data_IF_328796522119
#
_entry.id   IF_328796522119
#
_cell.length_a   1.000
_cell.length_b   1.000
_cell.length_c   1.000
_cell.angle_alpha   90.00
_cell.angle_beta   90.00
_cell.angle_gamma   90.00
#
_symmetry.space_group_name_H-M   'P 1'
#
loop_
_entity.id
_entity.type
_entity.pdbx_description
1 polymer ?
#
# COMPACT_ATOMS: atom_id res chain seq x y z
N UNK A 1 -11.39 21.47 13.48
CA UNK A 1 -12.01 20.52 12.26
C UNK A 1 -12.31 19.22 12.87
N UNK A 2 -13.27 19.00 12.15
CA UNK A 2 -13.80 17.65 12.80
C UNK A 2 -12.77 16.36 12.44
N UNK A 3 -12.44 16.72 11.13
CA UNK A 3 -11.45 15.93 10.80
C UNK A 3 -10.03 15.59 11.58
N UNK A 4 -9.28 16.82 12.70
CA UNK A 4 -8.19 16.38 13.35
C UNK A 4 -8.96 15.94 14.82
N UNK A 5 -10.23 16.09 14.51
CA UNK A 5 -10.28 15.82 16.22
C UNK A 5 -10.71 13.87 16.13
N UNK A 6 -10.90 13.69 14.68
CA UNK A 6 -11.27 12.24 14.90
C UNK A 6 -10.06 11.45 14.78
N UNK A 7 -10.45 9.40 15.44
CA UNK A 7 -9.07 9.24 14.83
C UNK A 7 -9.20 8.45 13.83
N UNK A 8 -10.84 8.34 13.12
CA UNK A 8 -10.31 7.70 11.90
C UNK A 8 -11.73 8.69 11.19
N UNK A 9 -11.59 8.99 9.76
CA UNK A 9 -12.41 9.94 8.95
C UNK A 9 -13.02 8.85 7.81
N UNK A 10 -13.94 8.80 7.94
CA UNK A 10 -15.13 7.85 6.62
C UNK A 10 -15.08 9.09 5.42
N UNK A 11 -14.73 8.98 4.45
CA UNK A 11 -15.08 9.60 3.46
C UNK A 11 -16.25 8.48 1.89
N UNK A 12 -17.40 8.77 2.35
CA UNK A 12 -18.63 8.10 1.45
C UNK A 12 -18.41 8.63 0.07
N UNK A 13 -17.99 7.94 -0.93
CA UNK A 13 -17.64 8.55 -2.45
C UNK A 13 -18.79 7.88 -3.37
N UNK A 14 -19.19 8.88 -4.09
CA UNK A 14 -20.63 8.30 -4.84
C UNK A 14 -20.19 9.45 -6.54
N UNK A 15 -20.74 9.17 -7.50
CA UNK A 15 -20.64 9.91 -8.67
C UNK A 15 -21.07 11.01 -8.32
N UNK A 16 -22.55 11.33 -7.43
CA UNK A 16 -22.67 12.62 -7.55
C UNK A 16 -21.38 13.74 -6.23
N UNK A 17 -20.68 12.65 -5.48
CA UNK A 17 -19.80 12.97 -4.81
C UNK A 17 -18.49 13.60 -5.59
N UNK A 18 -18.45 12.64 -6.47
CA UNK A 18 -17.29 13.49 -7.63
C UNK A 18 -17.21 14.31 -8.44
N UNK A 19 -18.77 15.08 -8.81
CA UNK A 19 -19.28 15.83 -9.24
C UNK A 19 -19.37 17.27 -8.75
N UNK A 20 -20.17 16.91 -7.62
CA UNK A 20 -19.93 18.00 -6.49
C UNK A 20 -18.49 18.63 -6.10
N UNK A 21 -18.28 19.80 -6.61
CA UNK A 21 -16.82 19.82 -5.81
C UNK A 21 -16.76 20.25 -4.42
N UNK A 22 -16.11 19.36 -3.88
CA UNK A 22 -16.13 18.65 -2.80
C UNK A 22 -15.09 19.80 -1.78
N UNK A 23 -16.15 20.61 -1.40
CA UNK A 23 -14.87 21.60 -0.80
C UNK A 23 -13.71 20.94 -0.04
N UNK A 24 -12.78 22.13 -0.78
CA UNK A 24 -11.54 21.59 -1.28
C UNK A 24 -10.62 21.30 0.52
N UNK A 25 -11.28 22.12 1.27
CA UNK A 25 -10.35 21.48 2.16
C UNK A 25 -10.83 19.92 3.14
N UNK A 26 -11.95 19.60 3.59
CA UNK A 26 -11.55 18.72 3.97
C UNK A 26 -10.78 17.64 3.34
N UNK A 27 -11.49 16.69 2.09
CA UNK A 27 -10.49 16.13 1.85
C UNK A 27 -9.14 16.46 1.57
N UNK A 28 -8.37 17.72 1.41
CA UNK A 28 -6.91 18.25 1.66
C UNK A 28 -6.68 17.94 3.21
N UNK A 29 -7.05 18.20 4.22
CA UNK A 29 -6.95 17.97 5.40
C UNK A 29 -6.95 16.48 5.77
N UNK A 30 -7.74 15.61 5.54
CA UNK A 30 -7.60 13.89 5.28
C UNK A 30 -6.73 13.34 4.80
N UNK A 31 -5.93 14.28 3.28
CA UNK A 31 -4.88 13.44 2.37
C UNK A 31 -4.04 14.15 3.47
N UNK A 32 -3.72 15.30 3.94
CA UNK A 32 -2.65 15.63 4.21
C UNK A 32 -2.31 14.89 6.03
N UNK A 33 -3.37 14.54 6.61
CA UNK A 33 -3.09 13.66 7.65
C UNK A 33 -2.49 12.06 7.21
N UNK A 34 -3.04 11.81 6.20
CA UNK A 34 -3.01 10.18 5.28
C UNK A 34 -1.80 10.49 4.64
N UNK A 35 -0.86 10.88 4.59
CA UNK A 35 0.24 10.83 3.23
C UNK A 35 1.69 11.81 4.13
N UNK A 36 1.20 13.47 4.62
CA UNK A 36 2.42 13.99 5.20
C UNK A 36 2.53 13.19 7.00
N UNK A 37 1.41 13.24 7.71
CA UNK A 37 1.65 12.79 8.97
C UNK A 37 1.72 11.23 9.11
N UNK A 38 1.70 10.74 8.40
CA UNK A 38 1.61 8.84 7.75
C UNK A 38 0.68 8.55 8.65
N UNK A 39 -0.41 9.29 9.22
CA UNK A 39 -1.76 8.45 9.95
C UNK A 39 -2.77 7.83 9.15
N UNK A 40 -2.48 6.23 9.60
CA UNK A 40 -3.76 5.45 8.18
C UNK A 40 -5.21 5.92 9.05
N UNK A 41 -5.49 7.09 8.83
CA UNK A 41 -6.92 7.61 9.28
C UNK A 41 -7.84 7.98 7.86
N UNK A 42 -7.74 7.73 7.42
CA UNK A 42 -8.80 7.96 6.09
C UNK A 42 -9.38 6.79 5.18
N UNK A 43 -10.69 6.17 5.44
CA UNK A 43 -11.05 4.82 4.89
C UNK A 43 -12.40 5.38 3.59
N UNK A 44 -11.99 5.10 2.29
CA UNK A 44 -13.05 5.29 1.62
C UNK A 44 -13.78 4.29 1.99
N UNK A 45 -15.17 4.60 1.23
CA UNK A 45 -16.79 3.79 0.84
C UNK A 45 -17.15 4.24 -0.34
N UNK A 46 -17.24 3.35 -1.30
CA UNK A 46 -17.68 3.49 -2.56
C UNK A 46 -19.33 3.30 -2.41
N UNK A 47 -20.35 3.63 -2.63
CA UNK A 47 -21.58 3.40 -2.59
C UNK A 47 -22.03 2.51 -3.64
N UNK A 48 -21.27 3.07 -4.84
CA UNK A 48 -21.88 2.74 -5.76
C UNK A 48 -20.12 2.43 -6.93
N UNK A 49 -20.38 1.26 -7.56
CA UNK A 49 -19.59 1.08 -8.77
C UNK A 49 -18.65 2.43 -9.38
N UNK A 50 -17.74 2.93 -9.43
CA UNK A 50 -16.83 3.99 -10.00
C UNK A 50 -15.77 3.48 -10.91
N UNK A 51 -15.92 3.75 -12.11
CA UNK A 51 -14.38 3.58 -13.11
C UNK A 51 -13.65 4.08 -12.56
N UNK A 52 -12.11 3.47 -12.41
CA UNK A 52 -11.05 3.78 -12.30
C UNK A 52 -10.76 5.29 -12.79
N UNK A 53 -11.14 5.06 -14.36
CA UNK A 53 -10.98 6.54 -15.07
C UNK A 53 -11.43 7.76 -14.08
N UNK A 54 -12.52 7.65 -14.03
CA UNK A 54 -13.03 8.69 -12.93
C UNK A 54 -12.20 9.27 -11.49
N UNK A 55 -11.90 7.96 -10.94
CA UNK A 55 -10.92 7.94 -10.11
C UNK A 55 -9.71 8.87 -10.42
N UNK A 56 -8.94 8.20 -11.26
CA UNK A 56 -7.57 8.77 -11.91
C UNK A 56 -7.65 10.16 -12.17
N UNK A 57 -8.71 10.56 -12.52
CA UNK A 57 -8.41 12.40 -12.37
C UNK A 57 -8.20 13.09 -11.18
N UNK A 58 -8.50 12.28 -9.82
CA UNK A 58 -8.96 12.74 -9.18
C UNK A 58 -7.25 12.08 -8.36
N UNK A 59 -5.81 12.56 -8.80
CA UNK A 59 -4.74 12.45 -8.05
C UNK A 59 -4.73 12.30 -6.36
N UNK A 60 -5.13 12.70 -5.99
CA UNK A 60 -4.86 12.83 -4.21
C UNK A 60 -6.22 11.05 -3.79
N UNK A 61 -6.92 10.77 -4.73
CA UNK A 61 -7.93 9.69 -4.27
C UNK A 61 -6.82 8.42 -4.70
N UNK A 62 -6.88 8.83 -6.11
CA UNK A 62 -5.79 7.50 -6.60
C UNK A 62 -4.45 7.36 -5.61
N UNK A 63 -3.73 7.81 -4.98
CA UNK A 63 -2.80 7.74 -4.36
C UNK A 63 -3.15 6.83 -2.63
N UNK A 64 -5.08 7.26 -2.51
CA UNK A 64 -5.55 6.38 -1.15
C UNK A 64 -5.72 5.03 -1.53
N UNK A 65 -6.48 5.40 -2.82
CA UNK A 65 -6.87 3.42 -3.24
C UNK A 65 -5.77 2.70 -3.42
N UNK A 66 -4.42 3.66 -3.91
CA UNK A 66 -2.87 2.48 -3.53
C UNK A 66 -2.54 2.10 -2.80
N UNK A 67 -3.36 2.58 -1.30
CA UNK A 67 -3.01 2.06 -0.33
C UNK A 67 -4.54 1.00 0.38
N UNK A 68 -5.09 0.85 -0.57
CA UNK A 68 -6.09 0.07 -0.57
C UNK A 68 -6.87 -0.29 0.57
N UNK A 69 -6.51 1.19 1.01
CA UNK A 69 -8.01 1.87 2.22
C UNK A 69 -9.51 2.36 1.82
N UNK A 70 -9.85 1.33 1.00
CA UNK A 70 -11.09 1.55 0.61
C UNK A 70 -11.87 0.02 0.64
N UNK A 71 -13.37 0.10 0.69
CA UNK A 71 -14.53 -0.50 0.90
C UNK A 71 -15.68 -0.41 -0.25
N UNK A 72 -16.03 -1.56 -1.01
CA UNK A 72 -17.24 -1.02 -1.55
C UNK A 72 -18.68 -1.68 -1.19
N UNK A 73 -19.44 -0.64 -1.29
CA UNK A 73 -21.22 -1.34 -0.83
C UNK A 73 -21.33 -2.43 -1.89
N UNK A 74 -22.24 -3.39 -1.59
CA UNK A 74 -22.28 -4.05 -2.41
C UNK A 74 -23.61 -3.84 -3.46
N UNK A 75 -23.09 -4.22 -4.62
CA UNK A 75 -24.41 -3.45 -5.44
C UNK A 75 -25.60 -4.75 -5.44
N UNK A 76 -26.53 -4.07 -6.18
CA UNK A 76 -27.65 -4.93 -5.98
C UNK A 76 -27.76 -6.15 -6.96
N UNK A 77 -26.60 -6.34 -7.52
CA UNK A 77 -26.76 -7.93 -8.28
C UNK A 77 -25.82 -9.27 -7.47
N UNK A 78 -25.56 -8.91 -6.51
CA UNK A 78 -25.06 -9.85 -5.66
C UNK A 78 -26.68 -10.85 -5.06
N UNK A 79 -25.75 -12.55 -5.50
CA UNK A 79 -26.51 -13.27 -5.42
C UNK A 79 -27.19 -13.30 -3.85
N UNK A 80 -26.10 -12.69 -2.55
CA UNK A 80 -26.70 -12.74 -1.38
C UNK A 80 -26.47 -11.53 -1.04
N UNK A 81 -27.47 -10.94 -0.83
CA UNK A 81 -27.44 -9.32 -0.87
C UNK A 81 -26.99 -8.79 1.08
N UNK A 82 -27.84 -9.57 1.77
CA UNK A 82 -27.78 -9.79 3.51
C UNK A 82 -26.13 -10.19 3.67
N UNK A 83 -25.78 -11.23 3.49
CA UNK A 83 -24.36 -11.84 3.34
C UNK A 83 -23.33 -10.70 3.05
N UNK A 84 -23.82 -10.28 2.04
CA UNK A 84 -22.71 -9.40 1.29
C UNK A 84 -22.32 -7.69 2.36
N UNK A 85 -23.90 -7.20 2.73
CA UNK A 85 -24.09 -6.82 3.86
C UNK A 85 -23.12 -6.77 4.98
N UNK A 86 -23.55 -7.98 5.60
CA UNK A 86 -23.51 -7.69 6.63
C UNK A 86 -21.15 -8.12 6.73
N UNK A 87 -20.89 -8.76 5.65
CA UNK A 87 -19.17 -8.89 5.41
C UNK A 87 -18.66 -7.32 5.51
N UNK A 88 -19.42 -6.72 4.88
CA UNK A 88 -19.19 -5.18 4.26
C UNK A 88 -19.14 -4.77 5.67
N UNK A 89 -19.97 -4.59 6.50
CA UNK A 89 -20.32 -3.59 8.38
C UNK A 89 -18.80 -4.18 8.82
N UNK A 90 -18.70 -5.88 8.74
CA UNK A 90 -17.59 -6.75 9.65
C UNK A 90 -16.27 -6.39 8.83
N UNK A 91 -16.44 -6.12 7.73
CA UNK A 91 -14.82 -4.90 6.83
C UNK A 91 -14.53 -3.69 7.65
N UNK A 92 -15.57 -3.33 7.63
CA UNK A 92 -15.86 -1.37 7.94
C UNK A 92 -15.45 -1.40 9.93
N UNK A 93 -16.41 -2.34 10.39
CA UNK A 93 -15.76 -2.42 11.96
C UNK A 93 -14.39 -2.88 12.03
N UNK A 94 -13.96 -3.35 11.34
CA UNK A 94 -11.90 -3.91 11.69
C UNK A 94 -11.33 -2.80 11.68
N UNK A 95 -11.53 -2.11 9.99
CA UNK A 95 -11.17 -1.00 9.59
C UNK A 95 -11.13 -0.12 10.89
N UNK A 96 -11.99 0.37 11.31
CA UNK A 96 -12.62 0.98 11.82
C UNK A 96 -11.65 1.05 13.54
N UNK A 97 -11.58 -0.13 13.94
CA UNK A 97 -10.69 -0.33 15.16
C UNK A 97 -9.56 -1.35 14.93
N UNK A 98 -8.88 -1.10 13.50
CA UNK A 98 -7.12 -0.93 13.01
C UNK A 98 -6.49 0.06 13.90
N UNK A 99 -5.53 0.25 14.66
CA UNK A 99 -4.58 0.91 14.68
C UNK A 99 -3.56 1.59 13.54
N UNK A 100 -3.29 2.41 13.45
CA UNK A 100 -2.06 2.75 11.90
C UNK A 100 -1.25 2.30 12.52
N UNK A 101 -0.65 0.78 12.57
CA UNK A 101 0.23 -0.20 12.64
C UNK A 101 0.64 -0.54 11.05
N UNK A 102 -0.34 -1.10 10.54
CA UNK A 102 -0.48 -1.87 9.08
C UNK A 102 0.43 -1.39 8.51
N UNK A 103 0.56 0.25 8.44
CA UNK A 103 1.29 0.92 6.95
C UNK A 103 2.86 1.02 7.16
N UNK A 104 3.44 0.66 8.08
CA UNK A 104 4.62 0.70 9.02
C UNK A 104 5.34 -0.90 8.68
N UNK A 105 4.52 -1.87 8.86
CA UNK A 105 5.00 -3.03 8.66
C UNK A 105 5.11 -3.36 6.99
N UNK A 106 4.58 -3.16 6.23
CA UNK A 106 4.57 -3.16 4.86
C UNK A 106 5.40 -2.12 4.54
N UNK A 107 6.25 -1.49 4.86
CA UNK A 107 7.17 -0.55 4.33
C UNK A 107 8.41 -1.21 5.20
N UNK A 108 8.49 -1.97 6.14
CA UNK A 108 9.85 -2.12 7.12
C UNK A 108 10.08 -3.52 6.16
N UNK A 109 8.94 -4.00 5.77
CA UNK A 109 8.89 -5.67 4.77
C UNK A 109 9.41 -5.22 4.00
N UNK A 110 9.42 -4.17 2.88
CA UNK A 110 9.96 -4.28 1.70
C UNK A 110 11.10 -3.83 1.66
N UNK A 111 11.45 -2.68 2.95
CA UNK A 111 13.19 -2.03 3.36
C UNK A 111 13.88 -3.46 3.56
N UNK A 112 13.02 -4.43 4.46
CA UNK A 112 14.28 -5.41 4.61
C UNK A 112 14.61 -6.61 3.97
N UNK A 113 13.45 -6.55 2.81
CA UNK A 113 13.67 -7.26 1.71
C UNK A 113 14.56 -7.35 0.35
N UNK A 114 14.62 -5.47 0.49
CA UNK A 114 15.34 -4.52 -0.22
C UNK A 114 16.70 -4.78 -0.27
N UNK A 115 17.03 -4.84 1.17
CA UNK A 115 18.31 -4.86 1.68
C UNK A 115 19.03 -6.20 1.40
N UNK A 116 18.01 -7.37 1.81
CA UNK A 116 18.40 -8.40 1.94
C UNK A 116 18.94 -8.83 0.53
N UNK A 117 18.44 -8.39 -0.78
CA UNK A 117 18.76 -8.50 -2.32
C UNK A 117 20.26 -7.59 -2.61
N UNK A 118 20.50 -6.66 -1.94
CA UNK A 118 21.35 -5.70 -2.12
C UNK A 118 22.65 -6.79 -1.30
N UNK A 119 22.28 -7.36 0.07
CA UNK A 119 23.51 -7.67 0.37
C UNK A 119 23.63 -8.83 -0.25
N UNK A 120 22.93 -9.74 -0.90
CA UNK A 120 23.57 -11.26 -1.88
C UNK A 120 24.36 -11.20 -2.60
N UNK A 121 23.95 -9.11 -3.75
CA UNK A 121 24.24 -9.26 -4.95
C UNK A 121 25.84 -8.88 -4.97
N UNK A 122 26.16 -8.27 -3.13
CA UNK A 122 27.58 -7.49 -2.84
C UNK A 122 28.34 -8.91 -2.90
N UNK A 123 27.45 -10.28 -1.71
CA UNK A 123 28.38 -10.97 -1.84
C UNK A 123 28.90 -11.99 -2.80
N UNK A 124 27.50 -12.30 -3.82
CA UNK A 124 27.66 -12.73 -5.02
C UNK A 124 29.13 -12.09 -6.25
N UNK A 125 28.60 -10.70 -5.97
CA UNK A 125 29.94 -10.02 -6.34
C UNK A 125 31.23 -10.18 -5.88
N UNK A 126 31.49 -10.18 -4.39
CA UNK A 126 32.52 -10.38 -3.52
C UNK A 126 33.01 -11.84 -3.74
N UNK A 127 32.67 -12.54 -4.23
CA UNK A 127 32.58 -13.86 -4.58
C UNK A 127 33.66 -14.15 -5.79
N UNK A 128 32.90 -13.48 -6.81
CA UNK A 128 33.46 -13.36 -8.43
C UNK A 128 34.81 -12.59 -8.42
N UNK A 129 34.90 -11.67 -7.55
CA UNK A 129 36.01 -10.32 -7.45
C UNK A 129 37.39 -11.33 -6.63
N UNK A 130 36.93 -12.10 -5.87
CA UNK A 130 38.04 -12.93 -5.45
C UNK A 130 38.52 -13.91 -5.85
N UNK A 131 37.78 -14.93 -7.43
CA UNK A 131 37.92 -15.91 -8.16
C UNK A 131 38.80 -15.10 -9.16
N UNK A 132 38.51 -14.09 -9.37
CA UNK A 132 38.73 -13.11 -10.94
C UNK A 132 40.31 -12.96 -9.84
N UNK A 133 40.35 -12.29 -8.97
CA UNK A 133 41.98 -12.10 -8.39
C UNK A 133 42.77 -13.01 -7.81
N UNK A 134 42.85 -14.13 -8.02
CA UNK A 134 43.59 -15.25 -7.49
C UNK A 134 44.02 -15.94 -9.13
N UNK A 135 45.15 -15.13 -9.25
CA UNK A 135 46.09 -15.28 -10.21
C UNK A 135 46.73 -17.16 -9.47
N UNK A 136 46.96 -18.35 -10.29
CA UNK A 136 47.56 -19.51 -9.88
C UNK A 136 48.79 -19.32 -9.77
N UNK A 137 48.82 -20.04 -8.15
CA UNK A 137 50.29 -19.89 -7.50
C UNK A 137 51.02 -21.00 -8.49
N UNK A 138 51.74 -20.72 -8.40
CA UNK A 138 52.56 -21.93 -9.28
C UNK A 138 53.13 -23.28 -8.73
N UNK A 139 52.57 -23.53 -7.13
CA UNK A 139 52.26 -24.98 -6.68
C UNK A 139 51.46 -26.00 -7.27
N UNK A 140 50.24 -25.32 -8.26
CA UNK A 140 49.53 -26.84 -8.64
C UNK A 140 49.34 -27.08 -9.91
N UNK A 141 50.52 -26.61 -11.20
CA UNK A 141 50.62 -26.98 -12.00
C UNK A 141 52.23 -28.78 -11.81
N UNK A 142 51.97 -28.68 -10.58
CA UNK A 142 52.72 -30.14 -10.52
C UNK A 142 51.75 -31.57 -10.16
N UNK A 143 50.53 -31.96 -9.99
CA UNK A 143 49.84 -32.84 -10.04
C UNK A 143 49.30 -33.49 -11.21
N UNK A 144 49.07 -32.67 -12.47
CA UNK A 144 48.13 -33.05 -14.13
C UNK A 144 49.33 -33.30 -14.21
N UNK A 145 49.82 -34.49 -14.67
CA UNK A 145 50.35 -36.09 -15.82
C UNK A 145 51.48 -36.28 -15.98
N UNK A 146 52.09 -37.39 -16.66
CA UNK A 146 50.94 -38.03 -16.92
C UNK A 146 50.81 -39.02 -16.50
#
# INVERSE_FOLDING_TARGET
>A
AAVYSSRKTICVVSQNFLRSEWCSLEIQLASYRLFQEMQDVLLLVFLEPIPERQLSTYHRMRKVMLKKTYLQWPGSNCSDPNSAKELFWNKLKRALRSSNTGSQEKQKMKEQNDQRRQDKEGADREEREYFVNQTPTDDEVYYLMP
#
